data_IF_037772118514
#
_entry.id   IF_037772118514
#
_cell.length_a   1.000
_cell.length_b   1.000
_cell.length_c   1.000
_cell.angle_alpha   90.00
_cell.angle_beta   90.00
_cell.angle_gamma   90.00
#
_symmetry.space_group_name_H-M   'P 1'
#
loop_
_entity.id
_entity.type
_entity.pdbx_description
1 polymer ?
#
# COMPACT_ATOMS: atom_id res chain seq x y z
N UNK A 1 8.77 22.94 -36.70
CA UNK A 1 9.85 22.59 -35.36
C UNK A 1 8.48 22.36 -34.49
N UNK A 2 8.22 21.01 -34.31
CA UNK A 2 6.87 20.67 -33.52
C UNK A 2 7.00 21.28 -32.21
N UNK A 3 6.42 21.68 -31.98
CA UNK A 3 6.03 22.59 -30.34
C UNK A 3 5.45 21.26 -29.54
N UNK A 4 4.98 20.57 -29.33
CA UNK A 4 4.81 19.64 -28.91
C UNK A 4 5.59 18.64 -28.28
N UNK A 5 6.74 18.55 -28.88
CA UNK A 5 7.54 17.89 -28.48
C UNK A 5 9.09 18.63 -26.90
N UNK A 6 8.68 19.84 -26.78
CA UNK A 6 9.23 20.96 -25.95
C UNK A 6 8.80 20.81 -24.73
N UNK A 7 7.01 20.88 -24.98
CA UNK A 7 6.24 20.54 -23.77
C UNK A 7 6.61 19.18 -22.59
N UNK A 8 7.00 18.31 -23.59
CA UNK A 8 7.03 17.04 -23.26
C UNK A 8 7.97 16.41 -22.25
N UNK A 9 9.29 17.32 -23.32
CA UNK A 9 10.79 17.15 -22.41
C UNK A 9 10.80 17.67 -21.04
N UNK A 10 10.00 18.91 -20.74
CA UNK A 10 9.85 19.39 -20.16
C UNK A 10 9.15 19.06 -18.50
N UNK A 11 7.62 18.66 -19.19
CA UNK A 11 7.08 17.56 -18.04
C UNK A 11 8.23 16.41 -17.59
N UNK A 12 8.83 15.95 -18.46
CA UNK A 12 9.59 14.58 -18.39
C UNK A 12 10.47 14.60 -16.81
N UNK A 13 11.65 15.91 -17.32
CA UNK A 13 12.42 17.11 -15.99
C UNK A 13 11.68 17.16 -15.23
N UNK A 14 10.54 18.08 -15.11
CA UNK A 14 9.75 18.12 -13.79
C UNK A 14 9.47 16.55 -13.01
N UNK A 15 9.00 15.88 -13.63
CA UNK A 15 8.59 14.41 -13.32
C UNK A 15 9.91 13.94 -12.07
N UNK A 16 11.04 13.93 -12.94
CA UNK A 16 12.76 13.40 -12.68
C UNK A 16 12.75 13.99 -11.30
N UNK A 17 12.43 15.23 -11.44
CA UNK A 17 12.77 16.17 -10.07
C UNK A 17 11.97 15.73 -8.85
N UNK A 18 10.60 15.37 -8.86
CA UNK A 18 9.75 15.39 -8.28
C UNK A 18 10.16 13.78 -7.71
N UNK A 19 10.76 12.61 -8.07
CA UNK A 19 10.88 11.69 -7.80
C UNK A 19 12.20 11.95 -7.29
N UNK A 20 13.66 12.56 -7.45
CA UNK A 20 14.80 12.61 -6.78
C UNK A 20 13.75 13.16 -4.98
N UNK A 21 13.23 14.35 -5.24
CA UNK A 21 12.46 14.82 -3.90
C UNK A 21 11.63 13.71 -3.10
N UNK A 22 11.49 12.97 -3.84
CA UNK A 22 10.33 11.77 -2.72
C UNK A 22 11.83 10.73 -2.52
N UNK A 23 12.38 10.71 -3.18
CA UNK A 23 13.98 9.93 -2.54
C UNK A 23 14.61 10.25 -1.05
N UNK A 24 14.94 11.62 -1.83
CA UNK A 24 15.53 12.42 -1.12
C UNK A 24 14.67 12.66 0.60
N UNK A 25 13.14 12.94 0.53
CA UNK A 25 12.34 13.01 1.79
C UNK A 25 12.60 11.70 2.33
N UNK A 26 12.16 10.54 1.77
CA UNK A 26 12.40 8.85 1.89
C UNK A 26 14.11 8.96 3.26
N UNK A 27 14.47 9.96 2.84
CA UNK A 27 16.50 9.63 3.11
C UNK A 27 16.39 10.42 4.30
N UNK A 28 15.76 11.52 4.28
CA UNK A 28 15.57 13.11 5.19
C UNK A 28 14.94 12.37 6.11
N UNK A 29 13.79 11.45 6.35
CA UNK A 29 13.04 10.73 7.23
C UNK A 29 13.79 9.81 8.32
N UNK A 30 14.22 8.85 7.26
CA UNK A 30 14.95 7.94 7.57
C UNK A 30 16.17 8.45 8.58
N UNK A 31 16.61 9.39 8.54
CA UNK A 31 17.66 10.65 9.62
C UNK A 31 17.04 11.33 10.81
N UNK A 32 15.46 11.76 10.81
CA UNK A 32 15.19 12.30 10.94
C UNK A 32 15.07 12.22 12.80
N UNK A 33 15.46 12.88 13.38
CA UNK A 33 15.48 12.80 15.09
C UNK A 33 13.95 12.84 15.59
N UNK A 34 13.31 11.96 16.32
CA UNK A 34 12.16 12.17 16.84
C UNK A 34 12.40 13.24 18.29
N UNK A 35 11.63 13.89 18.12
CA UNK A 35 11.22 14.64 19.73
C UNK A 35 10.74 13.41 20.70
N UNK A 36 11.60 13.46 22.14
CA UNK A 36 10.87 12.59 22.85
C UNK A 36 9.29 13.72 23.38
N UNK A 37 8.54 12.89 23.29
CA UNK A 37 7.72 13.93 24.17
C UNK A 37 7.44 13.62 25.19
N UNK A 38 6.93 14.53 26.32
CA UNK A 38 6.79 14.50 27.62
C UNK A 38 5.51 13.83 28.05
N UNK A 39 5.18 13.22 27.56
CA UNK A 39 4.05 11.81 28.16
C UNK A 39 4.35 10.60 29.41
N UNK A 40 3.60 10.31 30.10
CA UNK A 40 3.67 9.35 30.48
C UNK A 40 3.38 7.80 29.53
N UNK A 41 4.74 7.24 29.69
CA UNK A 41 4.29 6.04 29.01
C UNK A 41 2.65 5.51 28.45
N UNK A 42 2.04 5.91 29.30
CA UNK A 42 0.63 4.68 29.19
C UNK A 42 0.21 6.11 28.17
N UNK A 43 -0.20 7.14 28.29
CA UNK A 43 -0.70 8.23 27.58
C UNK A 43 0.14 8.56 26.22
N UNK A 44 0.99 8.18 26.04
CA UNK A 44 2.17 8.68 24.58
C UNK A 44 0.97 8.29 23.26
N UNK A 45 1.19 8.74 22.46
CA UNK A 45 0.55 8.90 20.95
C UNK A 45 1.10 7.96 20.63
N UNK A 46 2.62 7.50 20.31
CA UNK A 46 3.29 6.60 19.83
C UNK A 46 3.41 5.02 20.51
N UNK A 47 3.47 4.05 19.70
CA UNK A 47 3.26 2.62 20.10
C UNK A 47 4.94 2.54 20.88
N UNK A 48 4.61 2.22 21.95
CA UNK A 48 5.33 1.93 23.03
C UNK A 48 5.16 0.65 23.37
N UNK A 49 6.94 -0.32 23.36
CA UNK A 49 6.82 -1.24 24.23
C UNK A 49 8.42 -1.39 24.89
N UNK A 50 7.88 -1.95 26.06
CA UNK A 50 9.32 -2.69 26.27
C UNK A 50 9.24 -4.58 26.74
N UNK A 51 10.51 -5.00 26.02
CA UNK A 51 10.78 -6.43 25.50
C UNK A 51 11.97 -7.21 26.19
N UNK A 52 12.23 -7.86 26.56
CA UNK A 52 13.39 -8.65 27.38
C UNK A 52 14.43 -8.76 25.51
N UNK A 53 15.55 -8.90 25.90
CA UNK A 53 16.91 -9.21 24.72
C UNK A 53 16.34 -10.27 24.27
N UNK A 54 15.83 -11.47 24.42
CA UNK A 54 15.42 -12.93 24.02
C UNK A 54 13.97 -12.42 22.51
N UNK A 55 13.59 -11.23 23.17
CA UNK A 55 12.87 -10.63 22.19
C UNK A 55 11.07 -10.99 22.68
N UNK A 56 10.87 -10.92 24.05
CA UNK A 56 9.57 -11.73 25.18
C UNK A 56 9.05 -10.29 25.17
N UNK A 57 7.72 -9.68 25.04
CA UNK A 57 6.94 -8.34 25.60
C UNK A 57 6.87 -8.64 27.06
N UNK A 58 6.81 -7.52 27.40
CA UNK A 58 7.29 -7.25 28.92
C UNK A 58 5.96 -6.08 29.47
N UNK A 59 5.68 -5.03 28.51
CA UNK A 59 5.55 -3.89 28.40
C UNK A 59 4.82 -3.53 27.14
N UNK A 60 3.79 -3.04 27.22
CA UNK A 60 2.97 -1.90 26.28
C UNK A 60 2.34 -1.01 26.85
N UNK A 61 1.94 -0.19 25.88
CA UNK A 61 1.16 1.07 26.14
C UNK A 61 -0.35 1.22 25.72
N UNK A 62 -1.06 1.83 26.27
CA UNK A 62 -2.60 1.69 25.58
C UNK A 62 -2.34 1.80 23.90
N UNK A 63 -2.05 2.72 23.31
CA UNK A 63 -1.69 2.96 21.84
C UNK A 63 -1.21 1.68 20.86
N UNK A 64 -0.23 1.51 21.49
CA UNK A 64 0.09 0.08 21.14
C UNK A 64 -1.30 -1.33 20.70
N UNK A 65 -2.09 -1.19 22.53
CA UNK A 65 -2.58 -2.44 22.47
C UNK A 65 -3.73 -2.39 21.34
N UNK A 66 -4.52 -0.74 21.11
CA UNK A 66 -5.60 -0.46 20.73
C UNK A 66 -5.20 -0.42 18.96
N UNK A 67 -4.04 -0.32 18.27
CA UNK A 67 -3.45 -0.01 17.20
C UNK A 67 -3.23 -1.37 16.45
N UNK A 68 -2.94 -2.55 17.50
CA UNK A 68 -2.24 -3.91 16.99
C UNK A 68 -3.87 -4.95 17.60
N UNK A 69 -4.74 -4.34 18.14
CA UNK A 69 -5.54 -5.41 18.65
C UNK A 69 -5.38 -6.56 19.47
N UNK A 70 -4.68 -6.13 20.36
CA UNK A 70 -4.43 -7.53 21.50
C UNK A 70 -4.61 -6.62 22.47
N UNK A 71 -5.29 -7.88 23.73
CA UNK A 71 -5.51 -7.41 25.21
C UNK A 71 -4.11 -7.05 25.87
N UNK A 72 -4.11 -6.54 27.40
CA UNK A 72 -3.23 -6.73 28.14
C UNK A 72 -2.77 -8.18 28.16
N UNK A 73 -3.52 -8.50 28.89
CA UNK A 73 -2.80 -10.26 28.61
C UNK A 73 -2.48 -11.08 27.64
N UNK A 74 -3.19 -10.57 26.33
CA UNK A 74 -2.25 -11.28 25.27
C UNK A 74 -1.09 -11.04 25.45
N UNK A 75 -0.68 -9.24 25.05
CA UNK A 75 0.45 -8.62 25.06
C UNK A 75 1.71 -9.62 25.76
N UNK A 76 1.36 -9.48 26.79
CA UNK A 76 2.23 -9.97 27.57
C UNK A 76 2.77 -11.59 27.83
N UNK A 77 1.79 -12.51 26.49
CA UNK A 77 2.36 -13.48 26.20
C UNK A 77 3.11 -13.40 24.40
N UNK A 78 3.06 -12.89 23.94
CA UNK A 78 3.56 -12.81 22.75
C UNK A 78 5.18 -12.34 23.27
N UNK A 79 6.38 -12.38 21.54
CA UNK A 79 7.54 -12.26 21.32
C UNK A 79 7.69 -11.29 20.08
N UNK A 80 8.47 -10.11 19.91
CA UNK A 80 8.71 -9.06 19.22
C UNK A 80 8.53 -10.13 17.85
N UNK A 81 8.94 -11.44 17.47
CA UNK A 81 8.79 -11.94 16.17
C UNK A 81 7.23 -12.27 16.18
N UNK A 82 6.07 -12.59 16.85
CA UNK A 82 5.13 -12.74 17.03
C UNK A 82 3.96 -11.50 15.99
N UNK A 83 4.93 -10.35 16.34
CA UNK A 83 4.33 -8.99 16.19
C UNK A 83 4.93 -8.60 14.49
N UNK A 84 5.88 -9.13 14.21
CA UNK A 84 6.86 -8.49 13.56
C UNK A 84 6.69 -8.84 11.83
N UNK A 85 6.91 -8.27 10.79
CA UNK A 85 6.54 -9.08 9.49
C UNK A 85 8.23 -9.72 9.30
N UNK A 86 7.46 -10.83 8.17
CA UNK A 86 8.84 -11.72 8.00
C UNK A 86 9.92 -11.43 7.70
N UNK A 87 9.51 -10.99 6.46
CA UNK A 87 11.01 -10.33 5.70
C UNK A 87 11.26 -9.00 6.72
N UNK A 88 10.75 -8.55 8.18
CA UNK A 88 11.65 -7.56 8.27
C UNK A 88 12.84 -8.06 9.86
N UNK A 89 12.48 -9.62 9.77
CA UNK A 89 13.41 -10.37 10.77
C UNK A 89 14.61 -10.09 11.20
N UNK A 90 15.40 -10.60 9.52
CA UNK A 90 16.31 -10.53 9.96
C UNK A 90 17.43 -8.84 10.10
N UNK A 91 16.69 -7.71 9.46
CA UNK A 91 17.41 -6.51 9.89
C UNK A 91 17.10 -6.23 11.32
N UNK A 92 15.93 -6.44 12.01
CA UNK A 92 15.40 -6.17 13.09
C UNK A 92 16.06 -6.62 14.08
N UNK A 93 16.56 -8.47 14.31
CA UNK A 93 17.14 -9.13 14.65
C UNK A 93 19.20 -8.72 14.99
N UNK A 94 19.66 -7.97 13.67
CA UNK A 94 20.82 -7.50 13.49
C UNK A 94 21.08 -6.53 14.45
N UNK A 95 20.33 -5.21 14.22
CA UNK A 95 19.68 -4.42 15.30
C UNK A 95 19.24 -4.22 16.33
N UNK A 96 18.90 -5.63 17.10
CA UNK A 96 18.30 -6.07 18.15
C UNK A 96 19.52 -6.54 18.98
N UNK A 97 20.37 -7.23 18.64
CA UNK A 97 22.35 -7.43 18.64
C UNK A 97 22.61 -6.45 19.08
N UNK A 98 22.99 -5.33 18.36
CA UNK A 98 23.84 -4.13 18.07
C UNK A 98 23.31 -3.15 19.38
N UNK A 99 22.24 -2.92 19.52
CA UNK A 99 21.26 -2.08 20.88
C UNK A 99 21.86 -2.71 22.13
N UNK A 100 21.68 -3.88 21.83
CA UNK A 100 22.00 -4.43 23.35
C UNK A 100 23.45 -4.85 23.15
N UNK A 101 24.36 -5.08 22.60
CA UNK A 101 25.93 -4.98 22.94
C UNK A 101 26.34 -3.60 23.34
N UNK A 102 26.16 -2.92 21.99
CA UNK A 102 26.47 -1.57 22.47
C UNK A 102 25.95 -0.92 23.14
N UNK A 103 24.78 -0.73 23.60
CA UNK A 103 23.97 0.51 23.96
C UNK A 103 23.37 1.36 23.91
N UNK A 104 23.38 1.23 22.03
CA UNK A 104 23.33 2.72 21.62
C UNK A 104 22.16 2.50 20.74
N UNK A 105 21.15 3.46 21.19
CA UNK A 105 19.77 4.04 20.42
C UNK A 105 19.92 3.44 18.93
N UNK A 106 19.09 2.74 18.52
CA UNK A 106 18.70 2.55 17.22
C UNK A 106 17.31 2.77 16.30
N UNK A 107 17.79 3.31 15.10
CA UNK A 107 16.27 3.75 14.39
C UNK A 107 15.85 2.91 13.27
N UNK A 108 14.94 2.46 13.20
CA UNK A 108 14.34 1.57 12.38
C UNK A 108 13.02 2.11 11.76
N UNK A 109 12.88 1.79 10.21
CA UNK A 109 11.32 1.66 9.59
C UNK A 109 11.20 0.14 9.58
N UNK A 110 10.13 -0.20 10.50
CA UNK A 110 9.92 -1.60 9.79
C UNK A 110 8.46 -1.68 9.62
N UNK A 111 7.58 -2.89 9.61
CA UNK A 111 6.04 -3.55 9.59
C UNK A 111 6.12 -4.06 10.87
N UNK A 112 4.88 -3.78 11.13
CA UNK A 112 4.32 -4.76 12.42
C UNK A 112 3.13 -5.37 12.31
N UNK A 113 2.97 -6.51 12.42
CA UNK A 113 1.59 -7.45 12.18
C UNK A 113 0.41 -7.28 13.38
N UNK A 114 -0.74 -6.50 12.41
CA UNK A 114 -1.84 -6.69 13.56
C UNK A 114 -2.27 -8.31 14.37
N UNK A 115 -3.18 -8.16 15.43
CA UNK A 115 -4.10 -9.54 15.28
C UNK A 115 -4.99 -9.95 14.27
N UNK A 116 -5.70 -9.18 13.85
CA UNK A 116 -6.31 -9.04 12.53
C UNK A 116 -5.39 -10.04 10.96
N UNK A 117 -4.32 -9.51 11.11
CA UNK A 117 -3.00 -10.02 9.88
C UNK A 117 -2.45 -8.29 9.05
N UNK A 118 -3.52 -7.02 9.13
CA UNK A 118 -3.08 -6.11 8.64
C UNK A 118 -1.14 -5.87 8.87
N UNK A 119 -1.35 -5.10 8.10
CA UNK A 119 0.57 -4.55 8.41
C UNK A 119 -0.12 -3.02 8.91
N UNK A 120 1.04 -2.66 9.62
CA UNK A 120 1.49 -1.10 10.24
C UNK A 120 2.85 -1.37 10.03
N UNK A 121 2.71 -0.29 9.15
CA UNK A 121 4.13 1.17 9.40
C UNK A 121 4.65 1.73 10.15
N UNK A 122 5.83 1.12 10.83
CA UNK A 122 5.88 2.33 11.92
C UNK A 122 7.45 2.72 12.17
N UNK A 123 7.40 3.86 12.50
CA UNK A 123 8.79 4.07 12.26
C UNK A 123 9.17 5.04 13.28
N UNK A 124 10.53 4.30 13.79
CA UNK A 124 10.86 5.02 15.33
C UNK A 124 12.29 4.09 15.89
N UNK A 125 12.55 4.05 17.10
CA UNK A 125 13.91 3.63 18.15
C UNK A 125 13.66 2.78 19.08
N UNK A 126 14.69 2.11 18.96
CA UNK A 126 14.93 1.17 19.79
C UNK A 126 16.29 1.04 20.61
N UNK A 127 16.21 1.20 21.69
CA UNK A 127 17.24 1.78 23.16
C UNK A 127 17.35 1.08 24.22
N UNK A 128 18.27 -0.13 24.95
CA UNK A 128 18.30 -0.12 25.86
C UNK A 128 17.87 0.38 27.28
N UNK A 129 17.46 0.07 27.91
CA UNK A 129 16.41 0.37 29.32
C UNK A 129 17.66 -0.05 30.43
N UNK A 130 17.57 1.11 31.44
CA UNK A 130 18.19 0.81 32.80
C UNK A 130 18.07 -0.66 33.59
N UNK A 131 16.84 -1.59 33.14
CA UNK A 131 17.02 -2.87 33.62
C UNK A 131 17.28 -4.02 32.86
N UNK A 132 18.19 -3.68 31.53
CA UNK A 132 18.75 -4.34 30.71
C UNK A 132 17.87 -5.18 29.37
N UNK A 133 16.62 -4.53 30.07
CA UNK A 133 15.51 -4.81 28.61
C UNK A 133 15.32 -3.79 27.38
N UNK A 134 15.10 -4.02 26.67
CA UNK A 134 14.65 -3.07 25.17
C UNK A 134 13.25 -2.11 25.32
N UNK A 135 13.73 -1.13 25.02
CA UNK A 135 12.37 -0.26 25.24
C UNK A 135 12.15 0.20 23.41
N UNK A 136 10.94 -0.15 22.76
CA UNK A 136 10.73 0.64 21.12
C UNK A 136 9.81 1.59 21.57
N UNK A 137 10.00 2.96 20.75
CA UNK A 137 9.09 3.65 20.89
C UNK A 137 8.81 3.60 19.25
N UNK A 138 7.29 3.95 19.13
CA UNK A 138 7.31 3.81 17.39
C UNK A 138 6.44 4.73 16.84
N UNK A 139 6.23 5.20 16.00
CA UNK A 139 5.02 6.15 15.15
C UNK A 139 4.86 5.32 14.15
N UNK A 140 3.43 5.50 14.41
CA UNK A 140 2.22 4.62 13.09
C UNK A 140 2.77 5.96 11.97
N UNK A 141 3.22 5.39 10.86
CA UNK A 141 3.71 6.41 9.62
C UNK A 141 3.02 5.47 8.19
N UNK A 142 1.89 4.41 8.92
CA UNK A 142 0.90 3.61 7.49
C UNK A 142 0.38 4.93 6.31
N UNK A 143 -0.54 5.69 6.80
CA UNK A 143 -1.04 6.65 5.99
C UNK A 143 0.14 7.51 4.96
N UNK A 144 1.56 7.90 5.64
CA UNK A 144 2.07 8.54 4.78
C UNK A 144 3.30 7.16 3.52
N UNK A 145 3.18 5.85 4.16
CA UNK A 145 3.70 5.19 3.42
C UNK A 145 2.64 4.58 1.95
N UNK A 146 1.49 4.89 2.35
CA UNK A 146 0.39 4.66 1.67
C UNK A 146 0.03 5.95 0.82
N UNK A 147 -0.04 7.22 1.07
CA UNK A 147 0.03 7.79 0.00
C UNK A 147 1.59 7.99 -0.64
N UNK A 148 2.91 7.95 -0.11
CA UNK A 148 3.90 7.80 -0.86
C UNK A 148 3.71 6.57 -2.40
N UNK A 149 3.15 5.62 -1.55
CA UNK A 149 3.31 4.76 -2.73
C UNK A 149 1.91 4.85 -3.46
N UNK A 150 0.60 5.61 -3.34
CA UNK A 150 -0.23 5.95 -4.20
C UNK A 150 0.69 7.20 -5.35
N UNK A 151 1.24 7.69 -4.58
CA UNK A 151 1.98 9.27 -5.23
C UNK A 151 2.81 8.73 -6.40
N UNK A 152 3.74 7.79 -6.06
CA UNK A 152 4.85 6.96 -6.95
C UNK A 152 3.89 6.34 -7.98
N UNK A 153 3.23 5.44 -7.50
CA UNK A 153 2.24 4.56 -8.98
C UNK A 153 1.61 6.09 -9.74
N UNK A 154 0.90 7.08 -9.13
CA UNK A 154 0.41 7.75 -10.20
C UNK A 154 1.85 8.43 -10.85
N UNK A 155 2.90 9.30 -10.31
CA UNK A 155 4.05 9.10 -11.19
C UNK A 155 4.33 8.17 -12.44
N UNK A 156 4.48 6.77 -11.89
CA UNK A 156 4.69 5.73 -12.71
C UNK A 156 3.97 5.95 -14.22
N UNK A 157 2.43 5.89 -13.80
CA UNK A 157 1.58 5.94 -14.58
C UNK A 157 1.78 7.46 -15.47
N UNK A 158 1.95 8.29 -14.74
CA UNK A 158 1.95 9.50 -15.48
C UNK A 158 3.17 9.65 -16.82
N UNK A 159 4.08 9.03 -16.21
CA UNK A 159 5.26 8.80 -17.23
C UNK A 159 5.23 8.02 -18.00
N UNK A 160 4.69 6.92 -17.74
CA UNK A 160 4.41 5.71 -18.79
C UNK A 160 3.29 6.56 -19.86
N UNK A 161 2.65 7.20 -19.76
CA UNK A 161 1.60 7.87 -21.04
C UNK A 161 2.27 8.90 -21.54
N UNK A 162 3.50 9.63 -20.66
CA UNK A 162 4.27 10.66 -21.58
C UNK A 162 4.92 9.88 -22.42
N UNK A 163 6.21 8.69 -22.34
CA UNK A 163 6.64 8.01 -22.98
C UNK A 163 6.50 7.00 -23.73
N UNK A 164 4.52 6.52 -23.93
CA UNK A 164 4.45 5.42 -24.81
C UNK A 164 4.22 6.22 -26.01
N UNK A 165 4.76 5.37 -27.57
CA UNK A 165 4.51 6.19 -28.83
C UNK A 165 2.99 5.35 -29.02
N UNK A 166 2.81 4.62 -28.31
CA UNK A 166 1.14 2.83 -28.90
C UNK A 166 0.38 2.77 -27.56
N UNK A 167 -0.63 2.51 -27.64
CA UNK A 167 -1.55 2.70 -26.30
C UNK A 167 -1.38 1.02 -25.82
N UNK A 168 -1.04 0.49 -26.90
CA UNK A 168 -1.21 -1.33 -26.63
C UNK A 168 -0.16 -1.62 -25.56
N UNK A 169 1.35 -0.43 -25.72
CA UNK A 169 2.22 -0.69 -24.52
C UNK A 169 2.03 0.25 -23.53
N UNK A 170 1.21 1.49 -23.51
CA UNK A 170 0.83 1.46 -22.50
C UNK A 170 -0.32 0.83 -21.35
N UNK A 171 -1.00 0.55 -22.12
CA UNK A 171 -1.99 -0.26 -21.09
C UNK A 171 -1.55 -1.66 -20.28
N UNK A 172 -0.06 -2.67 -21.20
CA UNK A 172 0.65 -3.43 -20.95
C UNK A 172 1.44 -2.74 -19.26
N UNK A 173 1.54 -1.48 -19.88
CA UNK A 173 2.60 -1.10 -18.62
C UNK A 173 2.06 -0.70 -17.41
N UNK A 174 0.50 -0.03 -17.52
CA UNK A 174 -0.12 0.19 -16.41
C UNK A 174 -0.60 -1.27 -16.38
N UNK A 175 -1.21 -1.80 -16.60
CA UNK A 175 -1.26 -3.28 -15.65
C UNK A 175 -0.43 -3.84 -15.25
N UNK A 176 0.86 -3.58 -15.68
CA UNK A 176 2.42 -4.33 -14.78
C UNK A 176 2.50 -3.20 -13.87
N UNK A 177 2.52 -2.02 -13.33
CA UNK A 177 2.43 -1.28 -12.33
C UNK A 177 1.20 -1.75 -11.05
N UNK A 178 -0.28 -1.47 -12.04
CA UNK A 178 -1.11 -2.05 -10.81
C UNK A 178 -0.98 -3.38 -10.46
N UNK A 179 -0.38 -4.39 -11.09
CA UNK A 179 -0.49 -5.57 -10.11
C UNK A 179 0.85 -5.69 -9.37
N UNK A 180 1.78 -5.09 -9.48
CA UNK A 180 2.72 -4.78 -8.55
C UNK A 180 1.98 -3.85 -6.97
N UNK A 181 1.25 -3.27 -6.81
CA UNK A 181 0.50 -2.85 -6.07
C UNK A 181 -0.85 -3.29 -5.64
N UNK A 182 -1.59 -4.12 -6.11
CA UNK A 182 -3.05 -4.46 -5.86
C UNK A 182 -2.58 -6.12 -6.61
N UNK A 183 -3.78 -6.58 -6.59
CA UNK A 183 -4.18 -7.56 -6.59
C UNK A 183 -5.23 -7.91 -8.35
N UNK A 184 -4.03 -7.60 -9.44
CA UNK A 184 -4.93 -7.12 -10.85
C UNK A 184 -4.37 -8.22 -11.73
N UNK A 185 -4.55 -9.61 -11.10
CA UNK A 185 -4.16 -10.53 -12.42
C UNK A 185 -5.29 -10.94 -13.30
N UNK A 186 -6.61 -10.15 -12.96
CA UNK A 186 -7.54 -10.01 -14.12
C UNK A 186 -7.47 -8.49 -14.43
N UNK A 187 -7.55 -8.06 -15.46
CA UNK A 187 -7.61 -6.15 -15.97
C UNK A 187 -7.93 -6.52 -17.13
N UNK A 188 -9.23 -4.83 -17.01
CA UNK A 188 -9.32 -4.36 -18.72
C UNK A 188 -9.23 -3.02 -18.23
N UNK A 189 -9.15 -2.55 -19.40
CA UNK A 189 -10.14 -1.56 -19.92
C UNK A 189 -10.89 -1.21 -20.93
N UNK A 190 -11.89 0.03 -20.20
CA UNK A 190 -13.23 -0.61 -21.42
C UNK A 190 -13.43 1.43 -21.73
N UNK A 191 -13.48 1.54 -22.92
CA UNK A 191 -13.63 2.86 -23.71
C UNK A 191 -15.28 3.11 -24.17
N UNK A 192 -16.21 3.97 -23.27
CA UNK A 192 -17.28 4.07 -24.22
C UNK A 192 -17.57 4.83 -25.24
N UNK A 193 -18.26 4.10 -26.52
CA UNK A 193 -18.34 4.60 -27.47
C UNK A 193 -20.04 5.34 -27.72
N UNK A 194 -20.56 6.51 -27.28
CA UNK A 194 -21.78 7.07 -27.36
C UNK A 194 -22.41 7.14 -28.54
N UNK A 195 -21.87 7.14 -29.40
CA UNK A 195 -22.07 7.53 -31.18
C UNK A 195 -22.57 6.37 -31.68
N UNK A 196 -21.76 5.52 -31.24
CA UNK A 196 -22.53 3.72 -31.38
C UNK A 196 -23.22 2.96 -30.32
N UNK A 197 -23.05 3.35 -29.19
CA UNK A 197 -23.39 2.43 -28.01
C UNK A 197 -23.02 1.26 -27.56
N UNK A 198 -21.46 1.46 -27.68
CA UNK A 198 -20.79 0.47 -27.74
C UNK A 198 -19.63 0.51 -26.40
N UNK A 199 -19.36 -0.84 -25.89
CA UNK A 199 -18.34 -0.57 -25.20
C UNK A 199 -17.25 -1.08 -25.77
N UNK A 200 -16.16 -0.51 -25.89
CA UNK A 200 -14.78 -1.01 -26.56
C UNK A 200 -14.08 -1.68 -25.47
N UNK A 201 -13.24 -2.49 -25.50
CA UNK A 201 -12.41 -3.09 -24.71
C UNK A 201 -10.93 -2.71 -25.23
N UNK A 202 -10.38 -2.23 -25.28
CA UNK A 202 -9.39 -2.37 -26.16
C UNK A 202 -7.81 -3.21 -25.20
N UNK A 203 -7.89 -3.16 -24.39
CA UNK A 203 -6.99 -4.05 -23.35
C UNK A 203 -8.01 -5.20 -22.06
N UNK A 204 -7.56 -6.36 -22.78
CA UNK A 204 -8.43 -7.48 -21.55
C UNK A 204 -7.33 -8.37 -21.39
N UNK A 205 -6.98 -8.64 -20.13
CA UNK A 205 -5.98 -9.23 -19.85
C UNK A 205 -6.56 -10.24 -18.07
N UNK A 206 -6.71 -11.72 -18.41
CA UNK A 206 -7.31 -12.79 -17.59
C UNK A 206 -6.80 -13.63 -17.80
N UNK A 207 -6.13 -13.99 -16.28
CA UNK A 207 -4.89 -15.34 -16.26
C UNK A 207 -5.61 -16.85 -16.76
N UNK A 208 -7.00 -17.07 -16.51
CA UNK A 208 -7.44 -18.14 -16.91
C UNK A 208 -7.63 -18.58 -18.53
N UNK A 209 -7.03 -16.85 -19.48
CA UNK A 209 -7.92 -16.87 -21.00
C UNK A 209 -6.13 -16.98 -21.67
N UNK A 210 -5.71 -18.07 -21.99
CA UNK A 210 -5.51 -18.26 -23.09
C UNK A 210 -5.19 -17.43 -24.14
N UNK A 211 -3.55 -16.47 -24.14
CA UNK A 211 -3.51 -15.64 -25.42
C UNK A 211 -4.34 -14.19 -25.42
N UNK A 212 -4.34 -13.89 -23.54
CA UNK A 212 -4.71 -12.34 -23.32
C UNK A 212 -2.90 -11.47 -23.98
N UNK A 213 -3.03 -10.53 -23.85
CA UNK A 213 -4.54 -9.29 -23.98
C UNK A 213 -5.28 -9.56 -25.57
N UNK A 214 -7.07 -9.59 -25.38
CA UNK A 214 -7.77 -9.76 -26.54
C UNK A 214 -8.44 -8.12 -26.25
N UNK A 215 -8.46 -7.64 -27.95
CA UNK A 215 -9.65 -6.41 -27.64
C UNK A 215 -10.92 -6.98 -28.42
N UNK A 216 -12.04 -6.18 -27.45
CA UNK A 216 -13.57 -7.16 -27.93
C UNK A 216 -14.48 -5.58 -28.16
N UNK A 217 -15.12 -5.78 -28.51
CA UNK A 217 -16.61 -4.43 -28.94
C UNK A 217 -17.50 -5.28 -28.22
N UNK A 218 -18.68 -4.42 -27.51
CA UNK A 218 -19.54 -5.33 -26.91
C UNK A 218 -20.97 -4.04 -27.37
N UNK A 219 -21.67 -4.44 -27.71
CA UNK A 219 -23.33 -3.63 -27.62
C UNK A 219 -23.27 -3.25 -26.24
N UNK A 220 -23.42 -2.20 -25.49
CA UNK A 220 -24.09 -1.32 -24.51
C UNK A 220 -25.46 -2.27 -23.60
N UNK A 221 -24.98 -2.45 -22.30
CA UNK A 221 -26.04 -3.66 -21.81
C UNK A 221 -25.99 -3.04 -20.03
N UNK A 222 -26.45 -3.46 -19.15
CA UNK A 222 -26.91 -3.46 -18.02
C UNK A 222 -25.70 -4.00 -17.08
N UNK A 223 -24.73 -4.04 -17.40
CA UNK A 223 -23.57 -4.66 -16.85
C UNK A 223 -22.78 -3.70 -15.61
N UNK A 224 -21.87 -4.30 -15.54
CA UNK A 224 -21.09 -3.72 -14.36
C UNK A 224 -20.24 -2.10 -14.60
N UNK A 225 -19.73 -2.52 -15.80
CA UNK A 225 -19.11 -1.38 -16.34
C UNK A 225 -20.01 -0.49 -16.58
N UNK A 226 -21.03 -0.37 -16.84
CA UNK A 226 -22.04 0.14 -17.26
C UNK A 226 -22.54 0.93 -15.92
N UNK A 227 -22.60 0.06 -14.94
CA UNK A 227 -23.26 0.13 -13.68
C UNK A 227 -22.02 1.78 -12.82
N UNK A 228 -20.58 1.26 -12.89
CA UNK A 228 -19.96 2.34 -12.59
C UNK A 228 -19.44 4.05 -13.18
N UNK A 229 -19.82 3.55 -14.70
CA UNK A 229 -19.80 4.25 -15.60
C UNK A 229 -21.10 5.36 -14.85
N UNK A 230 -22.23 4.90 -15.17
CA UNK A 230 -23.46 5.61 -14.66
C UNK A 230 -23.61 6.49 -13.40
N UNK A 231 -22.44 5.66 -12.63
CA UNK A 231 -22.39 6.08 -11.07
C UNK A 231 -21.63 7.43 -11.05
N UNK A 232 -20.65 7.40 -12.17
CA UNK A 232 -19.33 8.58 -12.16
C UNK A 232 -18.09 8.31 -11.34
N UNK A 233 -18.42 7.75 -10.45
CA UNK A 233 -17.41 7.41 -9.14
C UNK A 233 -16.84 6.21 -9.28
N UNK A 234 -15.07 6.12 -8.66
CA UNK A 234 -14.53 4.96 -8.44
C UNK A 234 -15.32 3.96 -7.25
N UNK A 235 -16.04 2.50 -7.64
CA UNK A 235 -16.19 1.63 -6.81
C UNK A 235 -15.18 0.74 -6.50
N UNK A 236 -15.57 0.22 -5.56
CA UNK A 236 -15.05 -1.18 -4.85
C UNK A 236 -16.36 -1.56 -4.69
N UNK A 237 -16.50 -3.05 -5.00
CA UNK A 237 -17.86 -3.92 -5.22
C UNK A 237 -17.70 -4.99 -4.82
N UNK A 238 -17.74 -6.23 -3.20
CA UNK A 238 -17.34 -7.40 -3.01
C UNK A 238 -18.61 -8.17 -3.68
N UNK A 239 -18.24 -9.30 -3.52
CA UNK A 239 -19.19 -10.63 -3.74
C UNK A 239 -20.71 -10.32 -3.50
N UNK A 240 -21.22 -9.64 -2.34
CA UNK A 240 -22.22 -9.18 -1.56
C UNK A 240 -22.91 -8.42 -2.28
N UNK A 241 -22.24 -7.52 -2.24
CA UNK A 241 -22.73 -6.27 -3.32
C UNK A 241 -23.26 -6.49 -4.67
N UNK A 242 -22.49 -7.10 -5.29
CA UNK A 242 -22.74 -7.60 -6.81
C UNK A 242 -24.08 -7.99 -6.70
N UNK A 243 -24.19 -9.58 -5.76
CA UNK A 243 -25.36 -9.95 -5.71
C UNK A 243 -26.33 -9.34 -5.28
N UNK A 244 -26.52 -7.97 -4.49
CA UNK A 244 -27.50 -7.45 -3.84
C UNK A 244 -27.95 -6.41 -5.44
N UNK A 245 -26.88 -5.78 -5.99
CA UNK A 245 -26.98 -5.49 -7.25
C UNK A 245 -27.79 -5.99 -8.07
N UNK A 246 -27.43 -7.26 -8.26
CA UNK A 246 -28.66 -8.30 -9.28
C UNK A 246 -29.06 -8.60 -8.36
N UNK A 247 -30.00 -8.60 -7.29
CA UNK A 247 -31.36 -8.78 -6.87
C UNK A 247 -32.49 -7.48 -7.41
N UNK A 248 -31.41 -6.40 -7.14
CA UNK A 248 -32.89 -5.10 -6.87
C UNK A 248 -32.43 -5.17 -8.80
N UNK A 249 -31.98 -5.92 -9.91
CA UNK A 249 -32.25 -5.51 -11.03
C UNK A 249 -31.28 -4.45 -11.52
N UNK A 250 -30.50 -3.78 -10.89
CA UNK A 250 -29.62 -2.85 -11.35
C UNK A 250 -28.63 -3.11 -12.03
N UNK A 251 -27.87 -4.43 -11.78
CA UNK A 251 -27.28 -4.82 -12.93
C UNK A 251 -27.36 -6.72 -13.40
N UNK A 252 -27.02 -6.20 -14.36
CA UNK A 252 -27.51 -8.16 -15.24
C UNK A 252 -25.84 -9.03 -15.11
N UNK A 253 -25.66 -9.79 -14.31
CA UNK A 253 -24.85 -10.72 -14.43
C UNK A 253 -23.81 -11.11 -15.82
N UNK A 254 -22.83 -10.94 -16.37
CA UNK A 254 -21.81 -11.05 -17.41
C UNK A 254 -20.67 -11.66 -16.90
N UNK A 255 -20.42 -12.96 -17.15
CA UNK A 255 -19.08 -13.54 -16.72
C UNK A 255 -18.90 -14.00 -15.20
N UNK A 256 -18.35 -15.22 -14.38
CA UNK A 256 -18.05 -15.39 -13.30
C UNK A 256 -17.92 -14.12 -12.18
N UNK A 257 -18.38 -14.16 -11.12
CA UNK A 257 -18.82 -13.25 -10.41
C UNK A 257 -17.35 -13.16 -9.51
N UNK A 258 -16.44 -12.28 -9.24
CA UNK A 258 -15.13 -11.74 -8.83
C UNK A 258 -15.59 -12.80 -7.25
N UNK A 259 -15.28 -13.45 -6.74
CA UNK A 259 -14.77 -13.56 -5.42
C UNK A 259 -13.36 -13.19 -4.92
N UNK A 260 -14.07 -12.64 -3.66
CA UNK A 260 -12.89 -11.57 -2.75
C UNK A 260 -12.54 -12.63 -1.43
#
# INVERSE_FOLDING_TARGET
MDLQNYDKEQLIKEIEKLRLALYQNKYFRKNAKSHTSNYSFEDSIDLSMEFTVDGKLIKTNKNWRKSLGYTIEESGKLFIRDILHQEDYPAFRNMKVKVGKDGVQSFIDTRLSTKSGEILYVSGSIFPNQKGHLTATFHDITHQVNAEKAQNLYYNITNLTLLSNDLDDLFKSVHNILNQTIDARNFFIALFDFEQNLLNFPYIFDEHIANSPTTQSLDLRKGICEYVYHHKKPQILKEAQIMELILEGNIIQYGPIPKA
#
